data_IF_190411318029
#
_entry.id   IF_190411318029
#
_cell.length_a   1.000
_cell.length_b   1.000
_cell.length_c   1.000
_cell.angle_alpha   90.00
_cell.angle_beta   90.00
_cell.angle_gamma   90.00
#
_symmetry.space_group_name_H-M   'P 1'
#
loop_
_entity.id
_entity.type
_entity.pdbx_description
1 polymer ?
#
# COMPACT_ATOMS: atom_id res chain seq x y z
N UNK A 1 -32.92 -45.55 45.60
CA UNK A 1 -33.06 -45.27 45.04
C UNK A 1 -32.16 -45.18 43.56
N UNK A 2 -31.28 -46.49 43.26
CA UNK A 2 -31.53 -47.45 42.46
C UNK A 2 -32.11 -46.51 41.16
N UNK A 3 -31.48 -46.16 39.70
CA UNK A 3 -30.35 -47.08 39.58
C UNK A 3 -31.18 -47.75 38.01
N UNK A 4 -30.40 -47.00 36.60
CA UNK A 4 -30.87 -47.76 35.33
C UNK A 4 -29.64 -47.09 34.41
N UNK A 5 -28.66 -48.17 34.30
CA UNK A 5 -27.34 -47.83 33.32
C UNK A 5 -28.22 -48.66 31.91
N UNK A 6 -28.18 -48.36 30.74
CA UNK A 6 -28.10 -48.97 29.30
C UNK A 6 -27.28 -48.56 28.55
N UNK A 7 -26.70 -49.47 28.07
CA UNK A 7 -25.92 -49.85 27.27
C UNK A 7 -26.44 -50.66 26.07
N UNK A 8 -26.37 -50.73 24.98
CA UNK A 8 -26.36 -51.49 23.48
C UNK A 8 -26.76 -50.67 21.99
N UNK A 9 -25.18 -51.02 21.43
CA UNK A 9 -25.05 -51.59 20.24
C UNK A 9 -25.53 -51.27 18.92
N UNK A 10 -24.87 -51.32 17.97
CA UNK A 10 -24.98 -51.70 16.75
C UNK A 10 -25.52 -50.68 15.35
N UNK A 11 -25.00 -50.62 14.14
CA UNK A 11 -25.63 -50.41 12.99
C UNK A 11 -24.08 -49.79 11.95
N UNK A 12 -23.36 -50.50 11.40
CA UNK A 12 -22.88 -50.46 10.19
C UNK A 12 -23.59 -50.84 9.13
N UNK A 13 -23.73 -50.37 7.86
CA UNK A 13 -23.93 -51.21 6.78
C UNK A 13 -22.41 -51.03 5.84
N UNK A 14 -21.59 -51.89 5.65
CA UNK A 14 -20.74 -52.25 4.66
C UNK A 14 -21.59 -52.30 3.05
N UNK A 15 -21.46 -51.80 1.76
CA UNK A 15 -21.87 -51.84 0.70
C UNK A 15 -21.16 -51.22 -0.21
N UNK A 16 -19.88 -51.57 -1.23
CA UNK A 16 -19.42 -52.15 -2.74
C UNK A 16 -20.10 -51.47 -3.59
N UNK A 17 -19.17 -50.88 -4.65
CA UNK A 17 -18.98 -50.88 -5.64
C UNK A 17 -19.95 -50.20 -6.97
N UNK A 18 -19.77 -49.99 -7.98
CA UNK A 18 -18.60 -50.44 -8.77
C UNK A 18 -17.48 -49.16 -9.72
N UNK A 19 -16.40 -49.39 -10.05
CA UNK A 19 -15.38 -49.44 -10.74
C UNK A 19 -16.10 -49.36 -12.24
N UNK A 20 -15.44 -48.13 -12.79
CA UNK A 20 -15.45 -48.15 -14.52
C UNK A 20 -14.13 -47.05 -14.50
N UNK A 21 -12.74 -47.59 -15.06
CA UNK A 21 -11.73 -47.54 -15.79
C UNK A 21 -12.21 -46.63 -17.22
N UNK A 22 -11.84 -45.70 -17.59
CA UNK A 22 -11.29 -45.18 -18.92
C UNK A 22 -10.29 -44.46 -19.61
N UNK A 23 -9.77 -45.43 -20.15
CA UNK A 23 -8.72 -45.03 -20.92
C UNK A 23 -8.62 -44.44 -22.07
N UNK A 24 -7.89 -42.82 -21.84
CA UNK A 24 -7.73 -42.06 -22.58
C UNK A 24 -6.37 -41.38 -22.69
N UNK A 25 -5.64 -42.30 -23.96
CA UNK A 25 -4.48 -42.14 -24.46
C UNK A 25 -4.61 -40.95 -25.51
N UNK A 26 -4.49 -39.89 -25.65
CA UNK A 26 -4.51 -38.76 -26.54
C UNK A 26 -3.13 -38.34 -26.68
N UNK A 27 -2.43 -38.60 -27.87
CA UNK A 27 -1.10 -38.13 -28.83
C UNK A 27 -1.21 -36.74 -29.04
N UNK A 28 0.52 -36.63 -28.53
CA UNK A 28 1.16 -35.57 -28.62
C UNK A 28 1.31 -34.92 -29.80
N UNK A 29 0.65 -33.88 -30.23
CA UNK A 29 0.34 -32.62 -31.14
C UNK A 29 1.39 -31.80 -31.22
N UNK A 30 2.63 -32.26 -32.18
CA UNK A 30 3.84 -31.04 -32.38
C UNK A 30 3.24 -30.10 -33.01
N UNK A 31 2.74 -28.79 -32.09
CA UNK A 31 3.04 -27.68 -32.93
C UNK A 31 3.67 -26.22 -32.55
N UNK A 32 4.60 -26.16 -33.65
CA UNK A 32 4.68 -24.91 -33.99
C UNK A 32 4.87 -23.86 -33.15
N UNK A 33 6.68 -24.02 -31.97
CA UNK A 33 7.51 -22.78 -31.90
C UNK A 33 7.29 -21.33 -33.11
N UNK A 34 6.64 -20.18 -32.39
CA UNK A 34 6.77 -18.74 -32.59
C UNK A 34 8.07 -18.65 -33.06
N UNK A 35 8.13 -18.09 -34.44
CA UNK A 35 10.08 -17.21 -34.74
C UNK A 35 10.37 -15.70 -34.02
N UNK A 36 11.17 -15.89 -33.85
CA UNK A 36 11.76 -14.55 -32.68
C UNK A 36 11.62 -13.46 -33.59
N UNK A 37 11.03 -12.13 -33.03
CA UNK A 37 10.73 -11.03 -33.96
C UNK A 37 12.45 -10.38 -34.44
N UNK A 38 12.37 -9.62 -35.56
CA UNK A 38 13.31 -9.19 -36.04
C UNK A 38 14.50 -8.29 -34.74
N UNK A 39 15.53 -8.27 -35.07
CA UNK A 39 16.24 -6.91 -33.74
C UNK A 39 15.97 -5.83 -34.70
N UNK A 40 15.82 -4.52 -34.16
CA UNK A 40 15.73 -3.31 -34.52
C UNK A 40 17.11 -2.95 -34.19
N UNK A 41 17.54 -2.23 -35.42
CA UNK A 41 18.69 -1.70 -35.24
C UNK A 41 19.32 -0.64 -34.09
N UNK A 42 20.31 -0.49 -33.80
CA UNK A 42 21.20 0.60 -32.57
C UNK A 42 21.23 1.87 -33.31
N UNK A 43 20.40 2.74 -32.91
CA UNK A 43 20.46 4.32 -33.16
C UNK A 43 21.38 4.67 -32.51
N UNK A 44 22.69 5.49 -32.89
CA UNK A 44 24.02 5.50 -32.24
C UNK A 44 23.93 6.75 -31.22
N UNK A 45 24.05 7.31 -30.20
CA UNK A 45 24.51 8.43 -29.68
C UNK A 45 24.58 9.18 -30.42
N UNK A 46 24.39 10.60 -30.51
CA UNK A 46 25.22 11.64 -31.13
C UNK A 46 25.81 12.23 -29.17
N UNK A 47 26.94 13.56 -29.77
CA UNK A 47 28.16 13.37 -28.43
C UNK A 47 27.51 14.85 -28.26
N UNK A 48 27.96 15.23 -26.39
CA UNK A 48 27.83 16.65 -26.32
C UNK A 48 28.78 17.28 -27.03
N UNK A 49 28.76 19.06 -27.35
CA UNK A 49 29.48 19.94 -27.56
C UNK A 49 29.85 20.36 -26.26
N UNK A 50 30.95 21.17 -26.54
CA UNK A 50 31.93 21.49 -25.53
C UNK A 50 32.06 23.08 -24.84
N UNK A 51 32.37 23.24 -23.51
CA UNK A 51 32.27 24.42 -23.07
C UNK A 51 32.49 25.61 -23.13
N UNK A 52 31.82 26.85 -23.11
CA UNK A 52 32.48 28.18 -23.36
C UNK A 52 32.98 29.14 -22.13
N UNK A 53 34.09 28.94 -21.39
CA UNK A 53 34.93 30.23 -21.42
C UNK A 53 34.21 31.67 -20.26
N UNK A 54 34.98 31.58 -18.99
CA UNK A 54 34.60 32.83 -18.27
C UNK A 54 35.30 33.89 -19.47
N UNK A 55 34.43 35.51 -18.89
CA UNK A 55 34.77 36.30 -18.60
C UNK A 55 34.32 37.60 -18.30
N UNK A 56 34.77 38.83 -17.58
CA UNK A 56 34.32 39.46 -17.42
C UNK A 56 33.83 40.36 -15.91
N UNK A 57 34.67 41.29 -15.53
CA UNK A 57 34.70 41.59 -14.03
C UNK A 57 34.29 43.23 -14.51
N UNK A 58 33.62 44.01 -13.63
CA UNK A 58 33.62 45.08 -12.60
C UNK A 58 31.76 45.36 -13.46
N UNK A 59 30.97 46.95 -12.49
CA UNK A 59 31.40 47.72 -11.21
C UNK A 59 30.03 47.88 -10.39
N UNK A 60 30.36 47.95 -9.20
CA UNK A 60 29.31 48.39 -8.66
C UNK A 60 28.55 49.90 -8.20
N UNK A 61 27.35 50.17 -8.58
CA UNK A 61 26.57 51.24 -8.64
C UNK A 61 25.33 50.92 -8.71
N UNK A 62 24.25 50.91 -7.78
CA UNK A 62 22.74 51.61 -7.82
C UNK A 62 22.61 51.49 -6.11
N UNK A 63 22.42 52.72 -6.08
CA UNK A 63 21.93 53.06 -4.96
C UNK A 63 19.78 53.19 -5.44
N UNK A 64 19.58 52.17 -4.52
CA UNK A 64 18.15 52.97 -4.24
C UNK A 64 17.04 51.84 -3.53
N UNK A 65 16.09 52.16 -2.71
CA UNK A 65 15.22 51.83 -2.19
C UNK A 65 15.30 51.17 -1.10
N UNK A 66 14.44 51.51 -0.07
CA UNK A 66 14.24 50.34 0.99
C UNK A 66 13.48 49.46 0.70
N UNK A 67 13.81 48.36 0.73
CA UNK A 67 12.36 47.11 1.04
C UNK A 67 11.42 47.34 1.58
N UNK A 68 10.48 47.65 1.69
CA UNK A 68 9.21 47.41 2.16
C UNK A 68 9.53 45.99 2.09
N UNK A 69 9.58 45.22 3.50
CA UNK A 69 9.16 44.22 3.84
C UNK A 69 7.79 43.70 2.96
N UNK A 70 7.96 43.15 1.89
CA UNK A 70 6.63 42.08 1.16
C UNK A 70 6.15 41.26 2.37
N UNK A 71 5.26 41.30 3.10
CA UNK A 71 4.57 40.85 4.00
C UNK A 71 3.68 39.70 3.07
N UNK A 72 3.98 39.50 2.00
CA UNK A 72 3.22 38.33 1.03
C UNK A 72 2.65 37.08 1.29
N UNK A 73 2.02 36.90 2.47
CA UNK A 73 1.23 35.90 2.94
C UNK A 73 0.83 35.34 1.10
N UNK A 74 1.10 34.34 0.90
CA UNK A 74 0.81 33.71 -0.39
C UNK A 74 -0.68 32.98 0.39
N UNK A 75 -1.35 34.03 -0.01
CA UNK A 75 -3.10 33.91 0.05
C UNK A 75 -3.15 32.64 -0.79
N UNK A 76 -2.54 31.59 -1.16
CA UNK A 76 -2.70 30.40 -1.94
C UNK A 76 -2.91 29.14 -2.26
N UNK A 77 -1.78 28.70 -0.49
CA UNK A 77 -1.20 27.52 -0.26
C UNK A 77 -1.96 26.85 0.31
N UNK A 78 -3.14 26.13 0.56
CA UNK A 78 -4.09 25.66 0.97
C UNK A 78 -3.38 24.96 2.55
N UNK A 79 -3.51 25.30 3.89
CA UNK A 79 -2.83 24.88 5.19
C UNK A 79 -3.25 23.55 5.41
N UNK A 80 -3.87 22.97 4.68
CA UNK A 80 -3.84 21.42 4.95
C UNK A 80 -3.34 20.33 3.67
N UNK A 81 -2.84 19.90 4.15
CA UNK A 81 -1.67 18.43 3.44
C UNK A 81 -2.98 17.27 3.48
N UNK A 82 -3.13 16.22 2.26
CA UNK A 82 -3.25 14.94 2.23
C UNK A 82 -1.92 14.26 1.51
N UNK A 83 -1.73 13.68 2.23
CA UNK A 83 -0.65 12.44 1.78
C UNK A 83 -0.94 11.50 1.12
N UNK A 84 -0.91 10.98 -0.28
CA UNK A 84 -1.56 9.48 -0.56
C UNK A 84 -0.33 8.80 -0.84
N UNK A 85 0.03 7.79 0.17
CA UNK A 85 0.71 6.59 -0.33
C UNK A 85 0.64 5.39 -0.55
N UNK A 86 0.84 4.71 -1.47
CA UNK A 86 0.23 3.42 -2.63
C UNK A 86 1.69 2.64 -2.31
N UNK A 87 1.58 1.29 -1.97
CA UNK A 87 2.63 0.18 -1.86
C UNK A 87 3.72 0.72 -0.93
N UNK A 88 3.72 1.49 -0.14
CA UNK A 88 5.09 1.93 1.10
C UNK A 88 5.50 0.99 1.62
N UNK A 89 5.96 1.20 2.98
CA UNK A 89 6.07 0.03 4.04
C UNK A 89 5.01 -0.74 4.56
N UNK A 90 4.33 0.35 4.36
CA UNK A 90 2.55 -0.71 5.48
C UNK A 90 2.31 -2.02 4.14
N UNK A 91 2.44 -1.82 2.84
CA UNK A 91 1.97 -2.51 1.79
C UNK A 91 3.54 -3.85 2.24
N UNK A 92 4.23 -3.69 2.08
CA UNK A 92 5.37 -4.43 2.17
C UNK A 92 5.24 -4.99 3.38
N UNK A 93 4.82 -4.74 4.87
CA UNK A 93 4.68 -5.51 5.89
C UNK A 93 3.49 -6.39 5.83
N UNK A 94 2.65 -6.00 5.15
CA UNK A 94 0.99 -7.00 4.62
C UNK A 94 1.73 -7.99 3.67
N UNK A 95 2.56 -7.59 2.63
CA UNK A 95 3.24 -8.84 2.06
C UNK A 95 3.87 -9.58 2.55
N UNK A 96 4.86 -9.37 3.63
CA UNK A 96 5.33 -10.25 4.09
C UNK A 96 4.45 -11.39 4.88
N UNK A 97 3.54 -10.49 5.77
CA UNK A 97 2.45 -11.40 6.93
C UNK A 97 1.94 -12.43 5.54
N UNK A 98 1.54 -12.36 4.33
CA UNK A 98 0.57 -13.04 3.55
C UNK A 98 1.99 -14.12 2.93
N UNK A 99 3.00 -13.76 2.87
CA UNK A 99 3.75 -14.40 1.91
C UNK A 99 4.63 -15.72 3.03
N UNK A 100 4.49 -15.30 4.04
CA UNK A 100 5.18 -15.98 5.17
C UNK A 100 3.55 -16.63 5.99
N UNK A 101 3.00 -16.58 5.75
CA UNK A 101 1.56 -17.37 6.38
C UNK A 101 1.63 -16.66 8.06
N UNK A 102 1.88 -15.40 7.89
CA UNK A 102 1.89 -14.97 9.81
C UNK A 102 0.43 -15.09 10.23
N UNK A 103 0.36 -15.59 11.20
CA UNK A 103 -1.09 -15.64 12.10
C UNK A 103 -0.49 -15.21 13.31
N UNK A 104 -1.73 -13.98 13.73
CA UNK A 104 -1.80 -13.72 15.18
C UNK A 104 -3.32 -12.52 14.82
N UNK A 105 -3.28 -12.57 16.71
CA UNK A 105 -5.15 -11.35 16.33
C UNK A 105 -4.72 -10.10 15.59
N UNK A 106 -3.71 -9.25 15.62
CA UNK A 106 -3.50 -7.97 14.78
C UNK A 106 -3.87 -8.59 12.96
N UNK A 107 -2.51 -9.33 12.88
CA UNK A 107 -2.49 -10.03 11.83
C UNK A 107 -3.96 -10.21 11.14
N UNK A 108 -4.97 -10.90 11.89
CA UNK A 108 -6.02 -11.73 11.12
C UNK A 108 -7.00 -10.57 11.13
N UNK A 109 -6.68 -9.44 12.14
CA UNK A 109 -7.91 -8.38 11.77
C UNK A 109 -7.90 -7.84 10.72
N UNK A 110 -7.09 -8.09 9.78
CA UNK A 110 -6.60 -7.43 8.46
C UNK A 110 -6.62 -8.27 7.35
N UNK A 111 -7.56 -8.14 6.31
CA UNK A 111 -7.84 -8.80 5.11
C UNK A 111 -6.86 -9.18 4.83
N UNK A 112 -6.77 -10.35 4.20
CA UNK A 112 -5.84 -10.99 2.74
C UNK A 112 -5.74 -10.35 1.61
N UNK A 113 -4.04 -9.74 1.62
CA UNK A 113 -3.75 -9.18 0.00
C UNK A 113 -4.45 -10.24 -1.16
N UNK A 114 -4.96 -8.87 -2.47
CA UNK A 114 -5.45 -9.31 -3.35
C UNK A 114 -4.98 -7.81 -4.47
N UNK A 115 -4.30 -9.14 -5.30
CA UNK A 115 -3.97 -10.53 -5.70
C UNK A 115 -3.31 -10.95 -4.17
N UNK A 116 -3.23 -12.29 -4.10
CA UNK A 116 -2.82 -13.32 -3.00
C UNK A 116 -1.40 -12.80 -3.24
N UNK A 117 -0.45 -13.05 -2.24
CA UNK A 117 1.85 -12.55 -2.21
C UNK A 117 1.92 -14.35 -2.42
N UNK A 118 2.58 -14.07 -3.44
CA UNK A 118 3.42 -15.70 -3.26
C UNK A 118 3.57 -16.38 -2.36
N UNK A 119 3.18 -17.48 -1.84
CA UNK A 119 3.69 -18.03 -0.77
C UNK A 119 4.97 -18.53 -0.49
N UNK A 120 5.79 -18.30 0.55
CA UNK A 120 7.11 -18.80 0.72
C UNK A 120 7.44 -19.58 2.09
N UNK A 121 7.84 -20.74 2.37
CA UNK A 121 8.24 -21.90 2.92
C UNK A 121 9.46 -20.94 3.31
N UNK A 122 9.29 -21.16 4.92
CA UNK A 122 10.69 -20.08 5.46
C UNK A 122 10.12 -21.40 6.89
N UNK A 123 11.47 -21.36 7.94
CA UNK A 123 11.24 -21.87 8.87
C UNK A 123 10.86 -21.10 10.12
N UNK A 124 9.41 -21.32 10.59
CA UNK A 124 8.66 -20.80 11.40
C UNK A 124 10.08 -19.83 12.27
N UNK A 125 10.83 -18.53 12.40
CA UNK A 125 11.26 -18.27 13.58
C UNK A 125 10.38 -17.94 14.63
N UNK A 126 11.46 -18.89 15.60
CA UNK A 126 10.46 -18.60 17.02
C UNK A 126 10.43 -17.40 17.40
N UNK A 127 8.81 -17.01 17.57
CA UNK A 127 7.89 -15.82 18.10
C UNK A 127 7.89 -14.42 17.12
N UNK A 128 8.17 -15.02 15.35
CA UNK A 128 7.70 -14.23 14.36
C UNK A 128 6.29 -13.36 14.25
N UNK A 129 5.56 -13.84 14.76
CA UNK A 129 4.35 -13.57 14.70
C UNK A 129 4.31 -12.37 15.73
N UNK A 130 4.72 -12.26 16.73
CA UNK A 130 4.77 -11.52 18.15
C UNK A 130 5.85 -10.02 17.41
N UNK A 131 7.28 -10.65 16.52
CA UNK A 131 7.98 -9.43 16.14
C UNK A 131 7.60 -8.72 14.95
N UNK A 132 6.19 -9.14 13.78
CA UNK A 132 5.80 -8.64 13.01
C UNK A 132 4.25 -7.64 13.80
N UNK A 133 3.93 -8.45 14.73
CA UNK A 133 2.98 -7.57 15.46
C UNK A 133 3.99 -6.38 15.86
N UNK A 134 4.79 -6.48 16.28
CA UNK A 134 5.75 -5.12 16.97
C UNK A 134 6.19 -4.27 15.66
N UNK A 135 6.43 -5.04 14.65
CA UNK A 135 6.82 -4.16 13.53
C UNK A 135 5.52 -3.42 12.94
N UNK A 136 4.22 -4.13 12.90
CA UNK A 136 3.25 -3.61 12.27
C UNK A 136 3.06 -2.24 13.38
N UNK A 137 2.98 -2.41 14.55
CA UNK A 137 2.81 -1.06 15.85
C UNK A 137 3.95 -0.09 15.03
N UNK A 138 4.62 -0.12 15.29
CA UNK A 138 5.82 0.38 15.22
C UNK A 138 5.92 1.39 13.61
N UNK A 139 5.44 0.70 12.68
CA UNK A 139 5.19 1.88 11.09
C UNK A 139 4.06 2.28 11.19
N UNK A 140 2.79 1.30 11.78
CA UNK A 140 1.22 2.12 11.87
C UNK A 140 1.57 3.23 12.45
N UNK A 141 2.08 3.17 14.02
CA UNK A 141 2.36 4.22 14.88
C UNK A 141 2.33 5.71 14.24
N UNK A 142 1.89 6.38 15.43
CA UNK A 142 1.78 8.00 14.73
C UNK A 142 2.94 8.73 14.43
N UNK A 143 3.21 8.76 13.43
CA UNK A 143 4.59 10.04 13.03
C UNK A 143 4.40 10.96 13.75
N UNK A 144 5.45 11.66 14.50
CA UNK A 144 5.52 12.87 14.96
C UNK A 144 4.90 14.12 14.46
N UNK A 145 4.19 14.83 15.11
CA UNK A 145 3.49 15.82 14.33
C UNK A 145 4.70 16.72 13.69
N UNK A 146 4.71 17.47 12.38
CA UNK A 146 4.96 18.36 11.64
C UNK A 146 6.04 19.08 12.12
N UNK A 147 7.16 18.82 11.94
CA UNK A 147 8.09 19.69 12.12
C UNK A 147 9.50 18.94 13.30
N UNK A 148 9.12 17.43 13.38
CA UNK A 148 10.41 16.69 14.15
C UNK A 148 11.11 15.86 12.83
N UNK A 149 11.60 15.46 12.54
CA UNK A 149 12.46 14.71 11.84
C UNK A 149 11.86 12.74 12.86
N UNK A 150 11.25 12.45 12.41
CA UNK A 150 10.93 11.31 12.59
C UNK A 150 11.85 9.94 12.39
N UNK A 151 12.38 9.47 13.33
CA UNK A 151 13.31 8.46 13.50
C UNK A 151 12.74 7.88 12.20
N UNK A 152 13.55 7.54 11.25
CA UNK A 152 13.79 6.44 10.51
C UNK A 152 12.66 5.32 10.71
N UNK A 153 11.37 4.68 10.49
CA UNK A 153 10.86 3.94 10.53
C UNK A 153 12.02 2.81 10.96
N UNK A 154 11.71 1.93 12.32
CA UNK A 154 12.08 0.98 12.22
C UNK A 154 12.65 0.14 11.34
N UNK A 155 13.39 -0.68 10.30
CA UNK A 155 13.33 -1.55 10.22
C UNK A 155 12.80 -3.06 10.40
N UNK A 156 11.92 -3.67 9.59
CA UNK A 156 11.66 -4.98 9.55
C UNK A 156 12.35 -6.13 10.91
N UNK A 157 11.51 -6.43 11.46
CA UNK A 157 12.23 -7.66 12.34
C UNK A 157 13.58 -8.14 12.20
N UNK A 158 14.57 -8.35 12.95
CA UNK A 158 16.03 -9.01 12.62
C UNK A 158 15.52 -10.51 12.14
N UNK A 159 14.63 -11.16 12.75
CA UNK A 159 14.60 -12.48 12.48
C UNK A 159 14.19 -12.66 10.82
N UNK A 160 13.84 -11.75 10.13
CA UNK A 160 13.54 -11.66 8.85
C UNK A 160 15.13 -11.23 7.86
N UNK A 161 16.63 -11.08 8.24
CA UNK A 161 17.74 -10.13 7.72
C UNK A 161 17.87 -10.91 6.80
N UNK A 162 17.89 -12.16 6.97
CA UNK A 162 18.63 -13.33 6.05
C UNK A 162 17.42 -13.22 4.27
N UNK A 163 16.23 -12.97 4.81
CA UNK A 163 15.45 -13.16 3.74
C UNK A 163 14.75 -12.07 3.49
N UNK A 164 15.17 -10.95 4.10
CA UNK A 164 15.03 -9.64 3.84
C UNK A 164 15.46 -8.89 2.04
N UNK A 165 16.36 -9.08 1.74
CA UNK A 165 16.38 -8.49 -0.08
C UNK A 165 15.84 -9.71 -0.83
N UNK A 166 15.43 -10.93 -0.46
CA UNK A 166 14.36 -11.61 -1.44
C UNK A 166 13.00 -10.90 -1.23
N UNK A 167 12.69 -10.75 0.16
CA UNK A 167 11.03 -10.91 0.32
C UNK A 167 11.21 -9.02 -0.84
N UNK A 168 12.18 -8.48 -0.29
CA UNK A 168 11.71 -6.89 -0.88
C UNK A 168 11.74 -7.00 -2.31
N UNK A 169 12.97 -7.87 -3.29
CA UNK A 169 12.81 -7.87 -4.55
C UNK A 169 11.33 -8.19 -4.80
N UNK A 170 10.85 -9.82 -4.26
CA UNK A 170 9.38 -10.43 -4.78
C UNK A 170 8.51 -9.35 -4.30
N UNK A 171 8.47 -8.73 -3.48
CA UNK A 171 7.47 -7.59 -3.06
C UNK A 171 7.29 -6.56 -3.91
N UNK A 172 8.72 -6.01 -4.52
CA UNK A 172 9.00 -4.82 -6.01
C UNK A 172 8.17 -5.67 -6.94
N UNK A 173 8.48 -7.24 -7.78
CA UNK A 173 7.76 -7.90 -8.71
C UNK A 173 6.25 -8.04 -8.32
N UNK A 174 5.76 -8.19 -7.13
CA UNK A 174 4.50 -7.93 -6.96
C UNK A 174 4.04 -7.07 -7.48
N UNK A 175 4.70 -5.76 -6.65
CA UNK A 175 3.80 -4.60 -6.61
C UNK A 175 4.23 -3.71 -8.28
N UNK A 176 5.00 -4.15 -8.65
CA UNK A 176 5.25 -3.59 -10.24
C UNK A 176 3.90 -4.31 -11.28
N UNK A 177 3.68 -5.98 -10.70
CA UNK A 177 2.62 -6.20 -11.30
C UNK A 177 1.00 -5.99 -11.45
N UNK A 178 0.70 -5.59 -9.65
CA UNK A 178 -0.09 -4.56 -9.80
C UNK A 178 -0.56 -3.61 -10.37
N UNK A 179 0.65 -2.65 -10.22
CA UNK A 179 0.95 -1.26 -11.15
C UNK A 179 0.62 -1.20 -12.83
N UNK A 180 1.64 -2.19 -13.02
CA UNK A 180 1.07 -2.92 -14.71
C UNK A 180 -0.65 -3.18 -15.02
N UNK A 181 -0.84 -4.06 -13.86
CA UNK A 181 -2.19 -4.16 -14.24
C UNK A 181 -3.86 -3.05 -14.05
N UNK A 182 -3.55 -1.89 -12.86
CA UNK A 182 -4.32 -0.98 -13.22
C UNK A 182 -3.91 0.18 -14.38
N UNK A 183 -2.06 -0.03 -15.16
CA UNK A 183 -2.12 0.73 -16.48
C UNK A 183 -2.93 -0.01 -17.15
N UNK A 184 -3.12 -1.18 -17.45
CA UNK A 184 -3.75 -1.75 -18.35
C UNK A 184 -5.10 -1.75 -18.60
N UNK A 185 -5.67 -1.60 -17.30
CA UNK A 185 -7.38 -1.62 -16.83
C UNK A 185 -7.93 -0.31 -16.92
N UNK A 186 -6.96 0.73 -17.48
CA UNK A 186 -7.02 1.82 -17.26
C UNK A 186 -8.10 2.85 -16.18
N UNK A 187 -7.78 2.19 -15.07
CA UNK A 187 -8.57 2.57 -14.01
C UNK A 187 -7.66 3.48 -13.69
N UNK A 188 -8.61 4.88 -12.92
CA UNK A 188 -8.35 6.10 -12.10
C UNK A 188 -7.71 5.58 -11.09
N UNK A 189 -6.57 6.84 -10.74
CA UNK A 189 -5.81 6.49 -9.54
C UNK A 189 -7.06 6.92 -8.66
N UNK A 190 -6.80 6.28 -7.34
CA UNK A 190 -7.51 6.26 -6.53
C UNK A 190 -7.83 7.95 -6.00
N UNK A 191 -6.42 8.25 -5.89
CA UNK A 191 -6.41 10.17 -5.77
C UNK A 191 -7.26 11.09 -6.20
N UNK A 192 -7.28 10.59 -7.68
CA UNK A 192 -8.16 11.03 -8.74
C UNK A 192 -9.94 10.76 -8.70
N UNK A 193 -9.97 9.75 -7.82
CA UNK A 193 -11.41 9.67 -7.75
C UNK A 193 -11.95 10.35 -6.25
N UNK A 194 -11.21 10.54 -5.76
CA UNK A 194 -11.87 11.19 -3.96
C UNK A 194 -11.61 12.75 -4.67
N UNK A 195 -12.79 13.14 -4.12
CA UNK A 195 -13.32 14.80 -4.38
C UNK A 195 -12.76 15.64 -3.36
N UNK A 196 -11.22 15.49 -2.72
CA UNK A 196 -10.61 16.23 -1.71
C UNK A 196 -10.79 17.46 -1.38
N UNK A 197 -11.00 17.90 -2.34
CA UNK A 197 -11.12 19.89 -2.38
C UNK A 197 -12.37 19.81 -1.86
N UNK A 198 -13.39 19.24 -2.56
CA UNK A 198 -15.00 19.33 -1.92
C UNK A 198 -15.19 19.13 -0.61
N UNK A 199 -14.68 17.41 -0.29
CA UNK A 199 -14.72 16.91 0.93
C UNK A 199 -14.43 18.31 2.12
N UNK A 200 -13.34 18.95 1.58
CA UNK A 200 -12.83 19.83 2.73
C UNK A 200 -13.22 21.49 3.09
N UNK A 201 -13.99 21.27 1.62
CA UNK A 201 -14.78 22.61 1.52
C UNK A 201 -16.01 22.80 2.06
N UNK A 202 -16.46 21.55 2.35
CA UNK A 202 -17.73 20.74 3.11
C UNK A 202 -17.37 21.26 4.78
N UNK A 203 -16.44 20.64 5.08
CA UNK A 203 -16.06 20.62 6.35
C UNK A 203 -15.78 22.02 7.11
N UNK A 204 -15.14 22.86 6.24
CA UNK A 204 -14.69 23.73 6.49
C UNK A 204 -16.10 25.08 6.30
N UNK A 205 -17.45 24.51 5.48
CA UNK A 205 -18.32 25.59 5.97
C UNK A 205 -19.42 24.84 6.94
N UNK A 206 -19.37 23.96 7.00
CA UNK A 206 -19.93 23.15 8.41
C UNK A 206 -19.14 23.49 9.81
N UNK A 207 -17.79 23.57 10.06
CA UNK A 207 -17.00 24.39 10.94
C UNK A 207 -17.10 26.13 11.07
N UNK A 208 -17.95 26.60 9.97
CA UNK A 208 -17.58 27.99 10.10
C UNK A 208 -16.43 28.41 10.24
N UNK A 209 -14.85 28.35 9.61
CA UNK A 209 -13.48 28.60 9.90
C UNK A 209 -13.55 28.89 8.35
N UNK A 210 -12.60 29.73 7.95
CA UNK A 210 -11.90 30.47 6.70
C UNK A 210 -10.96 29.74 6.44
N UNK A 211 -10.19 28.81 6.97
CA UNK A 211 -9.36 27.86 7.19
C UNK A 211 -9.33 26.82 7.43
N UNK A 212 -8.78 25.80 7.30
CA UNK A 212 -8.06 24.58 8.06
C UNK A 212 -6.52 24.39 7.71
N UNK A 213 -6.05 23.91 9.18
CA UNK A 213 -4.55 23.49 9.05
C UNK A 213 -4.45 21.89 9.48
N UNK A 214 -4.66 21.10 8.52
CA UNK A 214 -4.13 19.50 8.72
C UNK A 214 -3.55 18.95 7.82
N UNK A 215 -2.74 17.77 8.88
CA UNK A 215 -2.46 16.92 7.94
C UNK A 215 -3.16 15.68 7.75
N UNK A 216 -3.31 14.98 6.49
CA UNK A 216 -3.87 13.64 6.78
C UNK A 216 -3.26 12.58 5.90
N UNK A 217 -2.62 11.21 6.17
CA UNK A 217 -2.30 10.52 5.57
C UNK A 217 -2.68 9.40 5.34
N UNK A 218 -2.77 9.05 3.79
CA UNK A 218 -3.88 7.62 3.70
C UNK A 218 -2.88 6.82 3.14
N UNK A 219 -3.02 5.91 3.59
CA UNK A 219 -2.03 4.59 3.07
C UNK A 219 -3.36 3.51 2.12
N UNK A 220 -2.71 3.30 0.69
CA UNK A 220 -4.01 2.64 0.22
C UNK A 220 -3.17 1.41 -0.16
N UNK A 221 -3.92 0.34 0.13
CA UNK A 221 -3.33 -1.15 0.51
C UNK A 221 -4.46 -2.30 -0.21
N UNK A 222 -3.68 -3.01 -0.87
CA UNK A 222 -4.54 -4.19 -2.16
C UNK A 222 -4.60 -5.29 -1.33
N UNK A 223 -5.86 -5.19 -0.51
CA UNK A 223 -6.25 -6.04 0.23
C UNK A 223 -8.08 -6.39 -0.20
N UNK A 224 -7.94 -7.78 0.19
CA UNK A 224 -9.25 -8.27 -0.29
C UNK A 224 -10.86 -7.53 0.04
N UNK A 225 -11.47 -6.73 -0.97
CA UNK A 225 -12.90 -6.32 -0.21
C UNK A 225 -12.66 -4.53 0.50
N UNK A 226 -13.99 -4.05 1.01
CA UNK A 226 -13.49 -2.56 1.31
C UNK A 226 -13.40 -2.68 2.76
N UNK A 227 -11.90 -2.01 2.84
CA UNK A 227 -11.14 -2.00 4.11
C UNK A 227 -11.20 -0.70 4.68
N UNK A 228 -11.37 -0.37 5.95
CA UNK A 228 -11.35 1.18 6.67
C UNK A 228 -10.66 1.02 7.95
N UNK A 229 -9.51 1.16 8.69
CA UNK A 229 -8.62 1.51 9.41
C UNK A 229 -7.98 2.76 9.67
N UNK A 230 -8.62 3.64 10.53
CA UNK A 230 -8.13 5.11 11.29
C UNK A 230 -6.80 4.09 12.28
N UNK A 231 -5.95 4.56 12.12
CA UNK A 231 -4.65 4.46 12.89
C UNK A 231 -3.81 6.11 13.42
N UNK A 232 -3.66 6.39 14.92
CA UNK A 232 -3.83 7.62 15.47
C UNK A 232 -4.50 8.70 14.70
N UNK A 233 -4.01 10.09 14.96
CA UNK A 233 -5.32 11.08 15.01
C UNK A 233 -5.32 11.26 13.26
N UNK A 234 -3.91 11.09 12.35
CA UNK A 234 -3.59 11.69 11.48
C UNK A 234 -3.62 10.51 10.14
N UNK A 235 -3.75 9.35 10.48
CA UNK A 235 -3.13 8.67 9.63
C UNK A 235 -4.53 7.67 9.16
N UNK A 236 -4.22 7.00 8.14
CA UNK A 236 -5.72 6.25 7.84
C UNK A 236 -5.26 4.71 6.52
N UNK A 237 -5.64 3.85 6.94
CA UNK A 237 -5.43 2.68 5.54
C UNK A 237 -6.30 2.25 5.47
N UNK A 238 -6.48 1.87 4.31
CA UNK A 238 -7.89 1.86 3.24
C UNK A 238 -7.25 1.26 2.38
N UNK A 239 -8.40 0.36 1.65
CA UNK A 239 -8.48 -0.50 0.63
C UNK A 239 -8.75 0.46 -0.82
N UNK A 240 -7.71 -0.47 -2.07
CA UNK A 240 -7.87 0.40 -2.93
C UNK A 240 -9.74 0.44 -3.37
N UNK A 241 -10.11 -0.93 -2.95
CA UNK A 241 -11.82 -1.11 -3.48
C UNK A 241 -12.45 0.05 -2.81
N UNK A 242 -12.16 0.01 -1.46
CA UNK A 242 -12.92 1.08 -0.94
C UNK A 242 -12.86 3.12 -1.32
N UNK A 243 -11.52 3.19 -1.39
CA UNK A 243 -11.19 4.45 -1.82
C UNK A 243 -11.95 4.69 -3.13
N UNK A 244 -11.81 3.58 -4.11
CA UNK A 244 -12.63 3.89 -5.32
C UNK A 244 -14.22 3.98 -5.06
N UNK A 245 -14.48 3.50 -4.44
CA UNK A 245 -16.57 3.44 -4.01
C UNK A 245 -17.04 4.76 -3.69
N UNK A 246 -17.92 5.29 -3.98
CA UNK A 246 -18.43 6.30 -2.69
C UNK A 246 -18.41 6.13 -1.47
N UNK A 247 -18.43 5.25 -1.15
CA UNK A 247 -18.97 4.51 0.29
C UNK A 247 -17.00 5.08 1.08
N UNK A 248 -16.30 5.36 0.57
CA UNK A 248 -14.95 6.23 1.38
C UNK A 248 -15.35 7.67 1.83
N UNK A 249 -16.63 8.19 0.79
CA UNK A 249 -16.54 9.70 1.64
C UNK A 249 -16.97 9.94 2.77
N UNK A 250 -18.03 8.93 3.59
CA UNK A 250 -18.61 9.62 4.52
C UNK A 250 -17.32 9.35 5.71
N UNK A 251 -16.41 7.94 5.75
CA UNK A 251 -15.49 8.19 6.63
C UNK A 251 -14.34 9.08 6.48
N UNK A 252 -13.81 9.61 5.33
CA UNK A 252 -12.83 10.76 5.05
C UNK A 252 -13.32 11.98 5.33
N UNK A 253 -14.55 12.08 4.96
CA UNK A 253 -15.26 13.63 5.90
C UNK A 253 -15.05 13.54 7.38
N UNK A 254 -15.56 12.23 7.79
CA UNK A 254 -15.06 12.10 9.46
C UNK A 254 -13.94 12.56 10.36
N UNK A 255 -13.12 11.83 9.09
CA UNK A 255 -11.06 12.15 9.55
C UNK A 255 -11.37 13.32 9.84
N UNK A 256 -11.17 14.07 8.34
CA UNK A 256 -10.85 15.37 7.92
C UNK A 256 -11.61 16.39 9.00
N UNK A 257 -12.79 16.11 9.49
CA UNK A 257 -13.57 17.18 10.29
C UNK A 257 -13.11 16.95 12.06
N UNK A 258 -12.37 16.01 12.49
CA UNK A 258 -11.68 15.65 13.62
C UNK A 258 -10.36 16.39 13.77
N UNK A 259 -9.85 16.22 12.45
CA UNK A 259 -8.71 16.93 12.20
C UNK A 259 -8.58 18.22 12.15
N UNK A 260 -9.58 18.90 11.71
CA UNK A 260 -10.29 20.44 11.64
C UNK A 260 -10.67 20.95 12.60
N UNK A 261 -10.98 20.18 14.12
CA UNK A 261 -11.45 20.40 14.82
C UNK A 261 -10.95 21.44 16.09
#
# INVERSE_FOLDING_TARGET
MSGFAGDETAGSPKRTGPSTDVTGRGTASSGSRPAPPPRSPRTSRPASPPGVVHGGRRDPRIRRTAAIPWNMRFDGNPSWSINHDSFGEIAFALYVRDALGITSPTADSIPPLEPAAPARSHPDPPGLAGHWDDWWTRITGARPAAGHEAPAPAGPPEALDDLLPRLRRDHSRWAAGLRAEQARTGQPHTRDVIPFHDLVDEVRRELGRDGLDFTLSIHEVPVAGPYWLRIGTDTVLASSDLLRSPDAVAPLRSVIRDLAA
#
